data_IF_862198186181
#
_entry.id   IF_862198186181
#
_cell.length_a   1.000
_cell.length_b   1.000
_cell.length_c   1.000
_cell.angle_alpha   90.00
_cell.angle_beta   90.00
_cell.angle_gamma   90.00
#
_symmetry.space_group_name_H-M   'P 1'
#
loop_
_entity.id
_entity.type
_entity.pdbx_description
1 polymer ?
#
# COMPACT_ATOMS: atom_id res chain seq x y z
N UNK A 1 6.28 -23.50 13.89
CA UNK A 1 7.55 -24.12 13.83
C UNK A 1 8.34 -22.32 14.14
N UNK A 2 9.28 -23.23 14.68
CA UNK A 2 10.24 -22.41 15.65
C UNK A 2 10.77 -21.23 15.06
N UNK A 3 10.43 -20.09 15.69
CA UNK A 3 11.65 -18.55 15.43
C UNK A 3 13.45 -19.22 15.90
N UNK A 4 13.88 -19.01 15.13
CA UNK A 4 15.43 -18.52 15.08
C UNK A 4 15.58 -17.14 15.19
N UNK A 5 15.17 -16.78 16.31
CA UNK A 5 15.44 -15.15 17.40
C UNK A 5 16.61 -14.88 17.16
N UNK A 6 17.82 -15.23 16.29
CA UNK A 6 19.12 -14.56 15.45
C UNK A 6 18.84 -13.42 14.98
N UNK A 7 18.69 -12.24 16.17
CA UNK A 7 18.82 -11.11 15.19
C UNK A 7 20.25 -10.70 14.94
N UNK A 8 21.31 -11.66 14.26
CA UNK A 8 22.26 -11.69 13.76
C UNK A 8 22.03 -10.38 13.13
N UNK A 9 22.93 -9.83 12.19
CA UNK A 9 23.57 -8.79 11.20
C UNK A 9 23.17 -9.44 10.18
N UNK A 10 23.29 -10.33 9.67
CA UNK A 10 22.83 -11.39 8.57
C UNK A 10 21.57 -11.71 8.22
N UNK A 11 20.50 -11.54 9.54
CA UNK A 11 19.40 -11.69 9.15
C UNK A 11 18.75 -10.31 8.91
N UNK A 12 19.27 -9.13 9.68
CA UNK A 12 18.67 -7.83 9.55
C UNK A 12 19.03 -7.50 7.91
N UNK A 13 20.26 -7.75 7.15
CA UNK A 13 20.54 -7.46 5.67
C UNK A 13 19.76 -8.26 5.37
N UNK A 14 19.43 -9.25 5.51
CA UNK A 14 18.54 -10.11 4.75
C UNK A 14 17.18 -9.63 4.67
N UNK A 15 16.41 -9.45 5.44
CA UNK A 15 14.93 -8.55 5.87
C UNK A 15 15.26 -7.26 5.09
N UNK A 16 16.06 -5.91 5.40
CA UNK A 16 16.74 -5.03 4.34
C UNK A 16 16.45 -5.38 2.64
N UNK A 17 17.12 -5.88 2.35
CA UNK A 17 17.40 -6.49 1.27
C UNK A 17 15.97 -6.76 0.12
N UNK A 18 15.18 -7.81 1.69
CA UNK A 18 14.29 -8.89 0.64
C UNK A 18 12.72 -6.68 0.66
N UNK A 19 13.03 -6.24 1.98
CA UNK A 19 12.13 -5.05 1.52
C UNK A 19 12.36 -4.41 1.09
N UNK A 20 13.64 -4.13 0.05
CA UNK A 20 14.20 -3.33 -0.77
C UNK A 20 13.60 -3.83 -1.88
N UNK A 21 13.92 -4.72 -2.58
CA UNK A 21 13.60 -5.22 -3.47
C UNK A 21 12.30 -5.76 -4.20
N UNK A 22 11.79 -6.14 -3.08
CA UNK A 22 9.97 -6.03 -2.58
C UNK A 22 9.40 -4.84 -3.33
N UNK A 23 10.02 -3.69 -2.37
CA UNK A 23 9.36 -2.25 -2.36
C UNK A 23 9.81 -1.33 -3.75
N UNK A 24 11.06 -1.76 -4.57
CA UNK A 24 11.44 -1.19 -5.69
C UNK A 24 10.05 -1.87 -6.85
N UNK A 25 10.21 -3.24 -7.12
CA UNK A 25 9.42 -3.82 -7.86
C UNK A 25 7.89 -3.14 -7.70
N UNK A 26 7.19 -3.77 -6.61
CA UNK A 26 6.07 -3.16 -6.12
C UNK A 26 6.32 -1.73 -6.63
N UNK A 27 7.03 -0.64 -6.33
CA UNK A 27 6.86 0.45 -7.29
C UNK A 27 7.10 1.02 -8.67
N UNK A 28 7.56 0.09 -9.44
CA UNK A 28 7.83 0.03 -10.76
C UNK A 28 6.74 -0.14 -11.01
N UNK A 29 5.74 -1.46 -10.93
CA UNK A 29 4.68 -1.98 -11.12
C UNK A 29 3.55 -0.69 -11.11
N UNK A 30 3.24 -0.28 -9.42
CA UNK A 30 2.70 1.31 -8.92
C UNK A 30 2.61 2.14 -10.15
N UNK A 31 3.97 2.59 -11.00
CA UNK A 31 4.28 3.46 -11.49
C UNK A 31 3.98 3.29 -12.85
N UNK A 32 4.11 1.93 -13.29
CA UNK A 32 3.56 1.28 -15.04
C UNK A 32 2.17 1.41 -15.06
N UNK A 33 1.52 0.78 -13.83
CA UNK A 33 0.09 0.54 -13.98
C UNK A 33 -0.79 1.87 -13.62
N UNK A 34 -0.03 3.04 -12.77
CA UNK A 34 -0.65 4.26 -12.80
C UNK A 34 -2.06 4.29 -11.70
N UNK A 35 -2.09 3.51 -11.01
CA UNK A 35 -2.97 2.96 -9.81
C UNK A 35 -2.49 3.66 -8.44
N UNK A 36 -1.32 4.01 -8.48
CA UNK A 36 -0.96 4.55 -7.10
C UNK A 36 -0.71 3.34 -6.57
N UNK A 37 -0.25 2.32 -6.70
CA UNK A 37 0.47 1.25 -5.69
C UNK A 37 0.02 0.57 -4.75
N UNK A 38 -1.14 0.73 -3.92
CA UNK A 38 -1.64 0.37 -3.04
C UNK A 38 -2.39 -1.00 -3.11
N UNK A 39 -3.10 -1.45 -3.89
CA UNK A 39 -3.49 -2.91 -4.68
C UNK A 39 -2.06 -3.67 -4.61
N UNK A 40 -1.09 -3.25 -5.30
CA UNK A 40 0.44 -3.96 -4.65
C UNK A 40 0.80 -3.75 -3.90
N UNK A 41 1.20 -2.88 -3.17
CA UNK A 41 2.16 -2.92 -1.50
C UNK A 41 0.99 -3.84 -0.22
N UNK A 42 0.13 -3.82 -0.37
CA UNK A 42 -0.77 -4.17 0.94
C UNK A 42 -0.77 -5.66 0.80
N UNK A 43 -0.83 -6.80 0.22
CA UNK A 43 -0.86 -7.82 0.03
C UNK A 43 1.03 -8.10 0.10
N UNK A 44 1.61 -7.45 -0.39
CA UNK A 44 3.03 -7.35 -0.30
C UNK A 44 3.55 -7.33 0.89
N UNK A 45 3.12 -6.59 1.60
CA UNK A 45 3.56 -6.00 2.68
C UNK A 45 2.88 -7.21 3.59
N UNK A 46 1.64 -7.04 3.45
CA UNK A 46 0.79 -8.62 4.38
C UNK A 46 2.10 -10.24 4.43
N UNK A 47 2.17 -10.46 3.08
CA UNK A 47 3.33 -11.31 3.24
C UNK A 47 4.09 -11.29 3.85
N UNK A 48 5.16 -10.27 3.68
CA UNK A 48 5.95 -9.93 4.12
C UNK A 48 5.72 -9.49 5.97
N UNK A 49 5.13 -9.16 6.15
CA UNK A 49 4.57 -9.21 7.89
C UNK A 49 4.44 -10.63 8.50
N UNK A 50 3.53 -11.79 7.28
CA UNK A 50 3.51 -12.87 8.15
C UNK A 50 4.82 -13.84 7.57
N UNK A 51 5.69 -13.33 6.87
CA UNK A 51 7.05 -14.00 7.02
C UNK A 51 7.98 -13.32 7.96
N UNK A 52 7.78 -12.35 8.62
CA UNK A 52 8.15 -11.66 9.88
C UNK A 52 7.84 -12.25 11.15
N UNK A 53 6.89 -13.09 11.22
CA UNK A 53 5.71 -13.49 12.35
C UNK A 53 4.72 -12.74 12.82
N UNK A 54 4.38 -11.72 12.62
CA UNK A 54 3.46 -10.98 12.81
C UNK A 54 2.26 -11.04 13.32
N UNK A 55 1.19 -10.89 14.30
CA UNK A 55 0.23 -11.33 14.91
C UNK A 55 -0.55 -11.34 13.58
N UNK A 56 -1.46 -12.55 13.21
CA UNK A 56 -2.60 -12.26 12.30
C UNK A 56 -3.68 -11.10 12.38
N UNK A 57 -3.78 -10.78 14.03
CA UNK A 57 -5.04 -9.58 13.80
C UNK A 57 -4.59 -8.49 13.76
N UNK A 58 -3.19 -8.14 14.40
CA UNK A 58 -2.90 -6.61 13.82
C UNK A 58 -1.75 -6.66 12.38
N UNK A 59 -1.42 -7.88 11.66
CA UNK A 59 -0.87 -7.59 10.49
C UNK A 59 -1.58 -7.11 9.29
N UNK A 60 -3.05 -7.32 9.13
CA UNK A 60 -3.93 -6.80 7.78
C UNK A 60 -3.81 -5.29 8.38
N UNK A 61 -3.98 -4.77 9.57
CA UNK A 61 -4.13 -3.36 10.14
C UNK A 61 -3.01 -2.64 9.29
N UNK A 62 -1.52 -3.04 10.33
CA UNK A 62 -0.68 -2.54 9.58
C UNK A 62 -0.17 -2.39 8.80
N UNK A 63 -0.40 -3.43 7.59
CA UNK A 63 0.22 -3.79 5.86
C UNK A 63 -0.77 -2.64 5.63
N UNK A 64 -2.38 -2.30 5.57
CA UNK A 64 -2.59 -0.84 5.28
C UNK A 64 -2.22 0.04 5.32
N UNK A 65 -2.16 0.29 6.99
CA UNK A 65 -1.45 1.28 7.44
C UNK A 65 -0.35 1.95 7.11
N UNK A 66 0.61 1.17 6.87
CA UNK A 66 2.16 1.21 6.31
C UNK A 66 2.18 1.44 4.83
N UNK A 67 1.09 1.02 4.11
CA UNK A 67 1.08 1.27 2.78
C UNK A 67 0.21 2.95 2.14
N UNK A 68 -0.81 3.24 3.28
CA UNK A 68 -1.36 4.74 3.46
C UNK A 68 -0.35 6.00 3.50
N UNK A 69 0.55 5.24 4.48
CA UNK A 69 1.44 5.95 5.19
C UNK A 69 2.63 6.31 3.89
N UNK A 70 2.58 5.23 3.15
CA UNK A 70 3.54 5.88 1.57
C UNK A 70 2.62 6.74 0.74
N UNK A 71 1.84 5.75 0.33
CA UNK A 71 1.18 6.70 -0.73
C UNK A 71 0.50 8.33 -0.25
N UNK A 72 0.06 8.73 0.30
CA UNK A 72 -0.30 9.82 0.74
C UNK A 72 0.85 11.37 0.69
N UNK A 73 2.00 10.53 1.22
CA UNK A 73 3.52 11.93 0.40
C UNK A 73 3.54 11.89 -0.86
N UNK A 74 3.46 10.35 -1.19
CA UNK A 74 3.59 10.47 -2.83
C UNK A 74 2.91 11.16 -3.65
N UNK A 75 1.86 10.68 -3.45
CA UNK A 75 0.40 11.02 -4.26
C UNK A 75 0.52 12.75 -4.64
N UNK A 76 0.35 13.39 -2.77
CA UNK A 76 0.57 14.62 -3.06
C UNK A 76 1.81 15.27 -3.81
N UNK A 77 3.44 14.39 -3.44
CA UNK A 77 3.97 15.18 -4.97
C UNK A 77 4.04 14.94 -5.85
N UNK A 78 3.54 13.88 -6.34
CA UNK A 78 3.35 13.63 -8.02
C UNK A 78 2.03 14.40 -8.25
N UNK A 79 1.15 14.53 -8.19
CA UNK A 79 0.03 15.35 -7.99
C UNK A 79 0.55 17.07 -8.48
N UNK A 80 1.49 17.82 -6.96
CA UNK A 80 2.12 18.76 -7.06
C UNK A 80 2.76 19.02 -8.48
N UNK A 81 3.99 17.66 -8.87
CA UNK A 81 4.67 17.86 -10.09
C UNK A 81 4.17 17.82 -11.15
N UNK A 82 2.67 17.23 -11.17
CA UNK A 82 1.88 17.57 -12.57
C UNK A 82 0.95 18.76 -12.90
N UNK A 83 0.70 19.10 -11.53
CA UNK A 83 0.15 20.55 -11.83
C UNK A 83 1.12 22.00 -12.17
N UNK A 84 2.72 21.26 -11.50
CA UNK A 84 3.83 22.11 -11.78
C UNK A 84 3.74 22.16 -13.76
N UNK A 85 3.48 21.02 -14.13
CA UNK A 85 4.15 20.96 -15.46
C UNK A 85 2.81 21.66 -16.61
N UNK A 86 2.10 22.16 -16.02
CA UNK A 86 0.65 22.66 -16.61
C UNK A 86 -0.79 21.27 -17.34
N UNK A 87 -0.42 20.16 -16.76
CA UNK A 87 -0.81 19.15 -17.55
C UNK A 87 -2.30 18.57 -17.26
N UNK A 88 -2.86 19.44 -15.62
CA UNK A 88 -4.12 19.23 -15.13
C UNK A 88 -4.86 20.05 -15.22
N UNK A 89 -5.64 19.85 -16.28
CA UNK A 89 -7.36 20.29 -16.51
C UNK A 89 -7.79 20.47 -15.09
N UNK A 90 -7.89 21.24 -14.11
CA UNK A 90 -8.92 21.32 -12.82
C UNK A 90 -10.13 21.50 -13.18
N UNK A 91 -11.28 22.06 -14.85
CA UNK A 91 -12.37 21.71 -14.38
C UNK A 91 -12.69 20.01 -14.59
N UNK A 92 -11.80 19.17 -15.39
CA UNK A 92 -12.28 17.77 -15.71
C UNK A 92 -11.94 17.58 -14.16
N UNK A 93 -11.10 17.68 -13.25
CA UNK A 93 -10.23 17.36 -12.36
C UNK A 93 -12.21 17.56 -11.05
N UNK A 94 -12.69 18.79 -11.14
CA UNK A 94 -13.42 19.11 -10.35
C UNK A 94 -14.68 18.38 -10.72
N UNK A 95 -15.22 17.69 -11.91
CA UNK A 95 -16.32 17.50 -12.32
C UNK A 95 -15.86 15.75 -12.13
N UNK A 96 -14.81 15.30 -11.58
CA UNK A 96 -14.33 13.80 -11.16
C UNK A 96 -14.23 13.69 -9.83
N UNK A 97 -13.57 14.46 -9.50
CA UNK A 97 -13.79 14.78 -7.81
C UNK A 97 -15.09 13.82 -7.13
N UNK A 98 -16.47 14.45 -7.49
CA UNK A 98 -17.64 14.04 -6.42
C UNK A 98 -17.78 12.45 -7.26
N UNK A 99 -17.39 12.23 -7.87
CA UNK A 99 -17.23 10.61 -8.67
C UNK A 99 -16.41 9.74 -7.73
N UNK A 100 -15.27 10.38 -7.82
CA UNK A 100 -14.16 9.74 -6.75
C UNK A 100 -13.96 9.76 -5.47
N UNK A 101 -15.17 10.71 -4.29
CA UNK A 101 -15.07 10.79 -3.18
C UNK A 101 -16.92 10.21 -3.06
N UNK A 102 -17.29 9.68 -3.75
CA UNK A 102 -18.41 8.65 -3.36
C UNK A 102 -18.16 7.45 -3.85
N UNK A 103 -16.98 7.40 -4.69
CA UNK A 103 -16.33 5.47 -4.76
C UNK A 103 -15.42 5.33 -3.65
N UNK A 104 -14.71 6.29 -3.02
CA UNK A 104 -13.42 5.97 -1.80
C UNK A 104 -14.63 5.85 -0.31
N UNK A 105 -15.88 6.69 -0.61
CA UNK A 105 -16.61 6.50 0.79
C UNK A 105 -17.22 5.12 1.00
N UNK A 106 -18.28 4.95 -0.43
CA UNK A 106 -18.82 3.77 -0.93
C UNK A 106 -18.03 2.27 -0.64
N UNK A 107 -16.97 2.45 -1.53
CA UNK A 107 -15.95 1.42 -0.88
C UNK A 107 -15.47 1.21 0.47
N UNK A 108 -14.88 2.25 1.25
CA UNK A 108 -14.69 2.25 2.59
C UNK A 108 -15.63 1.51 3.47
N UNK A 109 -17.20 1.85 3.29
CA UNK A 109 -18.26 1.64 4.00
C UNK A 109 -18.39 -0.41 3.76
N UNK A 110 -17.88 -0.14 2.35
CA UNK A 110 -18.14 -1.56 1.59
C UNK A 110 -17.09 -2.58 2.45
N UNK A 111 -15.83 -1.96 2.48
CA UNK A 111 -14.50 -2.70 3.12
C UNK A 111 -14.74 -2.77 4.64
N UNK A 112 -15.66 -1.97 5.31
CA UNK A 112 -16.01 -2.57 6.68
C UNK A 112 -17.10 -3.67 7.10
N UNK A 113 -18.00 -3.97 6.07
CA UNK A 113 -18.56 -5.43 5.71
C UNK A 113 -18.13 -6.29 5.56
N UNK A 114 -16.52 -6.21 4.78
CA UNK A 114 -16.09 -7.03 4.54
C UNK A 114 -15.18 -7.74 5.79
N UNK A 115 -15.52 -8.53 6.94
CA UNK A 115 -15.17 -8.78 8.02
C UNK A 115 -15.01 -9.90 7.81
N UNK A 116 -13.39 -10.32 7.97
CA UNK A 116 -12.46 -11.31 8.44
C UNK A 116 -13.32 -12.85 8.03
N UNK A 117 -14.10 -13.25 7.36
CA UNK A 117 -14.20 -14.07 6.98
C UNK A 117 -14.32 -14.95 5.93
N UNK A 118 -14.16 -14.21 4.84
CA UNK A 118 -13.67 -14.21 3.11
C UNK A 118 -12.45 -14.43 2.93
N UNK A 119 -11.66 -13.62 3.92
CA UNK A 119 -10.10 -13.75 3.75
C UNK A 119 -9.10 -15.08 4.06
N UNK A 120 -9.93 -16.19 4.35
CA UNK A 120 -9.77 -17.58 4.10
C UNK A 120 -9.78 -18.54 3.56
N UNK A 121 -9.29 -18.05 2.37
CA UNK A 121 -9.59 -18.97 1.00
C UNK A 121 -7.78 -19.15 0.57
#
# INVERSE_FOLDING_TARGET
MTFPMDYSIGWLAALVLSLLLTGTLAGLMAGLLGVGGGIVIVPVLYNLFSLLGIDESVRMHVAVGTSLATIIPTSIISARSHYRRGSLDLGLLRQLMPGVVLGVLSGAVLSGYLSGSALSA
#
